data_IF_839672810217
#
_entry.id   IF_839672810217
#
_cell.length_a   1.000
_cell.length_b   1.000
_cell.length_c   1.000
_cell.angle_alpha   90.00
_cell.angle_beta   90.00
_cell.angle_gamma   90.00
#
_symmetry.space_group_name_H-M   'P 1'
#
loop_
_entity.id
_entity.type
_entity.pdbx_description
1 polymer ?
#
# COMPACT_ATOMS: atom_id res chain seq x y z
N UNK A 1 18.71 3.94 17.46
CA UNK A 1 19.57 4.51 17.10
C UNK A 1 20.40 2.74 16.49
N UNK A 2 20.07 2.87 14.73
CA UNK A 2 20.79 1.27 14.41
C UNK A 2 22.07 1.20 14.37
N UNK A 3 22.77 2.14 14.12
CA UNK A 3 23.78 2.20 14.38
C UNK A 3 24.84 1.87 16.23
N UNK A 4 26.10 0.99 16.15
CA UNK A 4 26.68 0.65 17.36
C UNK A 4 27.89 1.40 17.21
N UNK A 5 28.85 1.34 18.08
CA UNK A 5 30.35 1.99 17.96
C UNK A 5 30.99 0.29 17.43
N UNK A 6 30.51 -1.03 17.43
CA UNK A 6 31.18 -2.22 16.81
C UNK A 6 30.21 -2.47 15.67
N UNK A 7 29.49 -1.91 15.25
CA UNK A 7 28.46 -1.99 13.90
C UNK A 7 28.31 -1.04 13.50
N UNK A 8 28.62 -0.17 12.23
CA UNK A 8 28.64 0.80 11.80
C UNK A 8 27.24 0.49 11.24
N UNK A 9 26.15 1.28 10.96
CA UNK A 9 24.99 0.95 10.05
C UNK A 9 25.39 1.41 8.56
N UNK A 10 25.43 0.78 8.10
CA UNK A 10 25.24 0.98 6.10
C UNK A 10 24.09 0.74 5.80
N UNK A 11 23.98 2.07 5.32
CA UNK A 11 21.72 2.03 4.93
C UNK A 11 22.31 2.14 3.56
N UNK A 12 21.31 1.13 2.62
CA UNK A 12 20.80 0.68 1.52
C UNK A 12 20.12 1.72 1.03
N UNK A 13 21.16 2.80 -0.20
CA UNK A 13 20.51 3.29 -0.87
C UNK A 13 19.28 3.78 -2.11
N UNK A 14 19.11 2.03 -2.25
CA UNK A 14 17.66 1.78 -3.42
C UNK A 14 16.64 1.82 -2.20
N UNK A 15 16.86 1.52 -0.38
CA UNK A 15 15.94 1.47 0.13
C UNK A 15 15.36 2.82 0.46
N UNK A 16 16.63 3.55 0.49
CA UNK A 16 16.34 5.13 0.84
C UNK A 16 15.35 5.54 -0.10
N UNK A 17 15.86 5.77 -0.95
CA UNK A 17 15.22 6.37 -2.52
C UNK A 17 13.78 5.63 -2.52
N UNK A 18 13.64 4.40 -2.32
CA UNK A 18 12.04 3.91 -1.63
C UNK A 18 11.49 4.22 -1.16
N UNK A 19 12.04 4.47 0.33
CA UNK A 19 11.43 4.94 1.50
C UNK A 19 11.13 6.56 0.79
N UNK A 20 11.52 7.07 0.45
CA UNK A 20 11.59 8.99 -0.25
C UNK A 20 10.15 8.69 -1.31
N UNK A 21 10.50 7.97 -2.15
CA UNK A 21 9.38 8.04 -3.06
C UNK A 21 8.02 7.86 -2.30
N UNK A 22 8.14 6.74 -1.70
CA UNK A 22 6.96 5.96 -0.69
C UNK A 22 6.21 7.31 0.00
N UNK A 23 6.63 7.85 0.47
CA UNK A 23 6.69 9.27 1.25
C UNK A 23 6.38 10.29 0.54
N UNK A 24 6.89 10.65 -0.92
CA UNK A 24 6.31 11.43 -1.66
C UNK A 24 4.98 11.45 -1.92
N UNK A 25 4.35 10.12 -2.39
CA UNK A 25 3.13 9.78 -3.13
C UNK A 25 2.07 9.61 -2.08
N UNK A 26 2.62 9.57 -1.36
CA UNK A 26 1.63 9.51 0.43
C UNK A 26 0.98 10.62 0.95
N UNK A 27 2.15 11.64 0.59
CA UNK A 27 2.13 12.94 1.42
C UNK A 27 0.99 13.89 1.53
N UNK A 28 0.27 14.25 0.51
CA UNK A 28 -1.41 14.15 0.08
C UNK A 28 -2.69 13.75 -0.70
N UNK A 29 -3.66 13.43 -0.31
CA UNK A 29 -4.70 13.00 -1.18
C UNK A 29 -5.87 13.78 -1.50
N UNK A 30 -6.27 15.23 -1.51
CA UNK A 30 -6.77 16.02 -1.48
C UNK A 30 -7.88 16.03 -0.31
N UNK A 31 -9.28 15.96 -0.68
CA UNK A 31 -10.08 15.72 0.39
C UNK A 31 -10.43 14.27 0.48
N UNK A 32 -9.82 13.37 0.95
CA UNK A 32 -10.02 11.98 1.65
C UNK A 32 -10.60 12.15 3.17
N UNK A 33 -10.81 11.00 3.52
CA UNK A 33 -11.95 10.51 4.84
C UNK A 33 -10.89 11.17 5.86
N UNK A 34 -9.46 11.16 5.85
CA UNK A 34 -8.36 11.15 7.33
C UNK A 34 -8.62 13.43 7.33
N UNK A 35 -8.13 13.71 5.80
CA UNK A 35 -7.88 15.11 5.64
C UNK A 35 -9.34 16.02 6.10
N UNK A 36 -10.13 15.30 5.57
CA UNK A 36 -11.74 16.01 6.19
C UNK A 36 -11.96 15.96 7.62
N UNK A 37 -11.71 14.81 8.27
CA UNK A 37 -11.35 14.84 9.65
C UNK A 37 -10.78 15.85 9.97
N UNK A 38 -9.21 15.76 10.05
CA UNK A 38 -8.65 16.89 10.16
C UNK A 38 -9.10 18.60 10.13
N UNK A 39 -9.52 18.30 9.26
CA UNK A 39 -10.68 19.85 8.90
C UNK A 39 -11.52 20.53 9.60
N UNK A 40 -12.83 18.65 9.87
CA UNK A 40 -13.48 18.76 10.86
C UNK A 40 -13.82 19.52 12.60
N UNK A 41 -12.42 18.45 12.60
CA UNK A 41 -12.04 18.40 14.03
C UNK A 41 -11.17 19.98 14.88
N UNK A 42 -10.90 20.11 13.14
CA UNK A 42 -9.80 21.74 13.88
C UNK A 42 -10.50 23.23 13.56
N UNK A 43 -11.74 22.86 12.97
CA UNK A 43 -12.68 24.09 13.27
C UNK A 43 -13.18 24.23 14.51
N UNK A 44 -13.52 23.25 15.45
CA UNK A 44 -13.25 23.62 16.64
C UNK A 44 -12.51 24.45 17.38
N UNK A 45 -11.10 24.29 17.12
CA UNK A 45 -9.89 25.34 17.41
C UNK A 45 -9.25 24.31 18.50
N UNK A 46 -9.33 22.70 18.37
CA UNK A 46 -8.49 22.25 19.00
C UNK A 46 -7.16 22.65 18.99
N UNK A 47 -6.34 21.91 19.62
CA UNK A 47 -4.58 21.34 19.68
C UNK A 47 -4.19 21.01 18.14
N UNK A 48 -3.39 21.69 17.33
CA UNK A 48 -2.57 20.36 16.40
C UNK A 48 -2.39 18.81 17.15
N UNK A 49 -2.28 18.64 18.07
CA UNK A 49 -2.18 17.12 17.91
C UNK A 49 -3.23 16.14 17.84
N UNK A 50 -4.40 16.95 18.79
CA UNK A 50 -5.93 16.23 18.64
C UNK A 50 -5.96 16.53 17.47
N UNK A 51 -6.12 17.18 16.25
CA UNK A 51 -6.49 17.41 15.23
C UNK A 51 -5.98 16.19 14.73
N UNK A 52 -4.81 16.01 14.32
CA UNK A 52 -3.58 14.76 13.60
C UNK A 52 -4.11 13.56 14.16
N UNK A 53 -4.41 13.46 15.37
CA UNK A 53 -5.02 12.21 16.24
C UNK A 53 -6.10 11.50 15.78
N UNK A 54 -7.07 13.17 15.80
CA UNK A 54 -8.31 11.94 15.21
C UNK A 54 -8.31 11.46 13.90
N UNK A 55 -7.68 12.60 12.63
CA UNK A 55 -7.44 11.81 11.11
C UNK A 55 -6.56 10.89 11.40
N UNK A 56 -5.62 10.19 12.11
CA UNK A 56 -4.88 8.86 12.48
C UNK A 56 -5.49 7.80 12.55
N UNK A 57 -7.14 8.10 13.22
CA UNK A 57 -8.00 7.33 13.28
C UNK A 57 -8.89 6.94 12.76
N UNK A 58 -8.96 7.96 12.01
CA UNK A 58 -9.82 8.07 10.77
C UNK A 58 -9.21 7.16 9.49
N UNK A 59 -7.65 7.05 9.43
CA UNK A 59 -6.99 6.41 8.10
C UNK A 59 -6.85 5.50 8.98
N UNK A 60 -6.86 5.09 9.73
CA UNK A 60 -6.54 3.73 10.56
C UNK A 60 -7.84 2.65 10.11
N UNK A 61 -9.17 3.08 9.96
CA UNK A 61 -9.77 2.25 9.11
C UNK A 61 -9.89 1.38 8.40
N UNK A 62 -10.54 0.43 8.11
CA UNK A 62 -10.75 -0.20 7.32
C UNK A 62 -10.74 -0.50 5.69
N UNK A 63 -11.69 0.74 5.73
CA UNK A 63 -12.14 1.28 4.65
C UNK A 63 -11.39 2.26 3.87
N UNK A 64 -10.25 2.96 4.53
CA UNK A 64 -9.34 4.23 4.43
C UNK A 64 -7.75 3.24 4.09
N UNK A 65 -6.98 3.83 5.31
CA UNK A 65 -5.70 3.10 5.58
C UNK A 65 -5.19 1.43 5.36
N UNK A 66 -6.57 0.87 5.88
CA UNK A 66 -6.37 -0.10 5.93
C UNK A 66 -6.41 -1.40 4.69
N UNK A 67 -6.13 -0.73 3.69
CA UNK A 67 -6.76 -1.18 2.45
C UNK A 67 -5.49 -1.69 2.27
N UNK A 68 -4.09 -1.13 2.18
CA UNK A 68 -2.83 -1.71 2.20
C UNK A 68 -2.42 -3.43 2.93
N UNK A 69 -2.98 -3.49 4.17
CA UNK A 69 -2.89 -4.85 4.92
C UNK A 69 -4.00 -5.59 4.24
N UNK A 70 -5.11 -5.10 3.64
CA UNK A 70 -5.79 -6.15 3.55
C UNK A 70 -5.24 -6.76 1.75
N UNK A 71 -4.73 -6.09 1.24
CA UNK A 71 -4.00 -6.27 0.00
C UNK A 71 -2.75 -7.73 0.80
N UNK A 72 -2.13 -7.27 1.32
CA UNK A 72 -1.05 -8.45 1.91
C UNK A 72 -1.52 -9.49 2.60
N UNK A 73 -2.78 -9.48 3.37
CA UNK A 73 -3.32 -10.54 3.68
C UNK A 73 -3.81 -11.42 2.70
N UNK A 74 -4.54 -10.62 1.44
CA UNK A 74 -5.06 -11.73 0.34
C UNK A 74 -4.05 -12.39 -0.19
N UNK A 75 -2.99 -11.64 -0.74
CA UNK A 75 -2.05 -12.33 -1.25
C UNK A 75 -1.03 -13.02 0.08
N UNK A 76 -1.30 -13.36 0.88
CA UNK A 76 -0.53 -14.27 2.10
C UNK A 76 -1.17 -15.31 1.66
N UNK A 77 -2.83 -15.42 1.54
CA UNK A 77 -3.60 -16.41 1.28
C UNK A 77 -3.92 -17.14 -0.03
N UNK A 78 -3.37 -16.39 -0.67
CA UNK A 78 -3.13 -16.74 -2.45
C UNK A 78 -1.76 -17.74 -2.48
N UNK A 79 -0.87 -17.25 -1.72
CA UNK A 79 0.46 -17.56 -1.78
C UNK A 79 0.30 -18.73 -0.13
N UNK A 80 -0.13 -18.97 0.61
CA UNK A 80 -0.70 -20.29 1.18
C UNK A 80 -0.88 -21.33 0.60
N UNK A 81 -2.05 -20.92 -0.49
CA UNK A 81 -2.67 -21.88 -1.09
C UNK A 81 -2.30 -22.86 -2.33
N UNK A 82 -0.60 -22.30 -2.65
CA UNK A 82 -0.21 -23.13 -3.75
C UNK A 82 0.00 -22.00 -4.71
N UNK A 83 -0.27 -20.57 -4.57
CA UNK A 83 0.13 -19.36 -5.58
C UNK A 83 -0.71 -19.33 -6.79
N UNK A 84 -1.53 -19.71 -6.51
CA UNK A 84 -2.73 -19.62 -8.37
C UNK A 84 -3.28 -18.88 -7.86
N UNK A 85 -3.78 -17.54 -8.88
CA UNK A 85 -4.50 -16.30 -8.76
C UNK A 85 -5.44 -16.66 -9.14
N UNK A 86 -5.80 -17.84 -10.31
CA UNK A 86 -6.84 -17.73 -11.19
C UNK A 86 -8.36 -18.09 -10.41
N UNK A 87 -8.53 -19.36 -9.44
CA UNK A 87 -9.40 -18.97 -8.07
C UNK A 87 -10.08 -17.69 -7.95
N UNK A 88 -9.44 -16.97 -6.92
CA UNK A 88 -9.60 -16.02 -6.71
C UNK A 88 -9.78 -14.67 -7.83
N UNK A 89 -9.32 -15.01 -9.09
CA UNK A 89 -9.73 -14.16 -10.21
C UNK A 89 -11.80 -14.12 -10.16
N UNK A 90 -12.09 -15.78 -10.47
CA UNK A 90 -13.45 -16.34 -10.81
C UNK A 90 -13.69 -15.76 -9.99
N UNK A 91 -13.49 -16.03 -8.63
CA UNK A 91 -14.66 -15.25 -7.18
C UNK A 91 -14.75 -13.50 -7.81
N UNK A 92 -13.55 -13.03 -7.80
CA UNK A 92 -13.86 -11.37 -7.96
C UNK A 92 -14.97 -11.11 -9.09
N UNK A 93 -14.92 -12.02 -10.14
CA UNK A 93 -15.55 -12.02 -11.19
C UNK A 93 -17.43 -12.01 -10.76
N UNK A 94 -17.60 -13.26 -10.00
CA UNK A 94 -18.87 -13.78 -9.66
C UNK A 94 -19.32 -12.73 -8.81
N UNK A 95 -20.59 -12.49 -9.44
CA UNK A 95 -21.42 -11.15 -8.70
C UNK A 95 -22.08 -11.65 -7.50
N UNK A 96 -22.45 -12.95 -7.23
CA UNK A 96 -22.82 -14.07 -6.06
C UNK A 96 -21.93 -13.93 -4.84
N UNK A 97 -20.76 -13.46 -4.98
CA UNK A 97 -19.99 -14.04 -4.37
C UNK A 97 -19.06 -12.41 -3.52
N UNK A 98 -19.61 -11.87 -2.25
CA UNK A 98 -18.75 -11.08 -1.54
C UNK A 98 -17.64 -10.76 -1.56
N UNK A 99 -16.21 -11.89 -2.35
CA UNK A 99 -15.26 -11.57 -2.34
C UNK A 99 -14.91 -10.55 -3.06
N UNK A 100 -13.57 -9.31 -2.83
CA UNK A 100 -13.39 -8.07 -3.51
C UNK A 100 -11.75 -8.50 -3.71
N UNK A 101 -11.28 -8.10 -4.99
CA UNK A 101 -9.60 -8.02 -5.23
C UNK A 101 -9.26 -6.68 -4.75
N UNK A 102 -8.56 -6.72 -3.53
CA UNK A 102 -8.39 -5.66 -2.45
C UNK A 102 -7.04 -4.94 -3.43
N UNK A 103 -6.58 -3.67 -3.30
CA UNK A 103 -5.97 -3.21 -4.04
C UNK A 103 -6.45 -2.95 -6.23
N UNK A 104 -7.57 -3.23 -6.28
CA UNK A 104 -7.68 -3.02 -7.66
C UNK A 104 -8.57 -1.72 -7.32
N UNK A 105 -8.82 -1.13 -8.46
CA UNK A 105 -9.57 0.32 -8.58
C UNK A 105 -9.55 1.69 -7.92
N UNK A 106 -10.08 2.23 -7.77
CA UNK A 106 -9.90 3.38 -7.33
C UNK A 106 -11.30 4.56 -7.01
N UNK A 107 -11.71 5.20 -6.09
CA UNK A 107 -13.13 5.90 -6.22
C UNK A 107 -12.76 6.97 -7.05
N UNK A 108 -11.53 7.87 -7.31
CA UNK A 108 -11.11 9.10 -8.06
C UNK A 108 -10.61 8.94 -9.24
N UNK A 109 -9.55 7.94 -9.35
CA UNK A 109 -8.94 7.37 -10.49
C UNK A 109 -9.81 6.42 -11.58
N UNK A 110 -10.19 6.81 -12.52
CA UNK A 110 -11.00 6.10 -13.02
C UNK A 110 -10.14 4.74 -14.23
N UNK A 111 -9.00 5.35 -14.83
CA UNK A 111 -8.39 4.45 -15.60
C UNK A 111 -7.14 3.99 -14.95
N UNK A 112 -6.42 4.72 -14.54
CA UNK A 112 -5.08 3.83 -13.69
C UNK A 112 -4.59 4.77 -12.32
N UNK A 113 -4.27 5.02 -11.61
CA UNK A 113 -3.32 6.22 -10.24
C UNK A 113 -2.58 5.90 -10.57
N UNK A 114 -2.18 7.37 -10.93
CA UNK A 114 -0.43 8.07 -11.30
C UNK A 114 0.46 7.61 -10.55
N UNK A 115 -0.39 7.39 -9.32
CA UNK A 115 0.94 6.93 -8.09
C UNK A 115 1.58 5.25 -8.16
N UNK A 116 0.86 4.92 -8.47
CA UNK A 116 0.93 3.10 -8.76
C UNK A 116 1.77 2.99 -10.08
N UNK A 117 1.94 3.88 -11.27
CA UNK A 117 3.37 3.70 -12.15
C UNK A 117 4.24 3.99 -11.88
N UNK A 118 4.29 5.33 -10.56
CA UNK A 118 5.72 5.29 -10.13
C UNK A 118 6.35 4.15 -8.77
N UNK A 119 5.43 3.63 -8.63
CA UNK A 119 5.68 2.99 -6.99
C UNK A 119 6.42 1.38 -7.44
N UNK A 120 5.77 1.18 -8.48
CA UNK A 120 5.67 -0.03 -9.17
C UNK A 120 7.22 -0.09 -9.95
N UNK A 121 7.63 0.98 -10.71
CA UNK A 121 9.10 1.17 -11.00
C UNK A 121 10.23 0.84 -10.15
N UNK A 122 10.12 1.27 -8.68
CA UNK A 122 10.66 1.87 -7.45
C UNK A 122 10.75 -0.21 -6.99
N UNK A 123 9.70 -0.76 -6.78
CA UNK A 123 9.19 -2.09 -6.65
C UNK A 123 10.10 -2.99 -7.13
N UNK A 124 10.02 -3.16 -8.76
CA UNK A 124 10.61 -3.71 -9.65
C UNK A 124 12.04 -3.97 -9.48
N UNK A 125 13.48 -2.20 -9.62
CA UNK A 125 14.22 -1.94 -8.82
C UNK A 125 14.95 -2.65 -7.38
N UNK A 126 13.62 -2.75 -6.48
CA UNK A 126 14.19 -3.16 -5.17
C UNK A 126 13.98 -5.28 -4.99
N UNK A 127 12.83 -5.40 -6.12
CA UNK A 127 12.86 -6.34 -5.78
C UNK A 127 14.01 -7.79 -6.76
N UNK A 128 14.50 -6.71 -8.05
CA UNK A 128 16.04 -7.26 -8.41
C UNK A 128 17.16 -7.09 -7.90
N UNK A 129 17.41 -6.38 -6.94
CA UNK A 129 18.69 -5.73 -5.71
C UNK A 129 18.47 -7.02 -4.67
N UNK A 130 17.24 -7.39 -3.93
CA UNK A 130 16.80 -8.16 -2.63
C UNK A 130 17.46 -9.57 -3.14
N UNK A 131 17.16 -10.03 -4.53
CA UNK A 131 16.61 -11.39 -5.03
C UNK A 131 15.50 -12.26 -3.44
N UNK A 132 15.36 -11.19 -2.59
CA UNK A 132 14.05 -12.33 -2.11
C UNK A 132 12.95 -12.02 -3.12
N UNK A 133 12.72 -12.78 -4.39
CA UNK A 133 11.16 -12.67 -4.61
C UNK A 133 10.33 -13.92 -3.60
N UNK A 134 9.24 -12.78 -2.95
CA UNK A 134 8.33 -13.99 -2.39
C UNK A 134 8.00 -15.20 -3.77
N UNK A 135 7.41 -16.48 -3.24
CA UNK A 135 7.01 -16.96 -4.44
C UNK A 135 6.04 -16.63 -5.81
N UNK A 136 5.15 -15.72 -4.94
CA UNK A 136 3.76 -14.88 -5.81
C UNK A 136 4.67 -14.17 -6.94
N UNK A 137 5.69 -13.25 -6.37
CA UNK A 137 6.06 -12.62 -7.48
C UNK A 137 6.78 -12.96 -8.48
N UNK A 138 7.56 -14.49 -8.16
CA UNK A 138 8.66 -14.83 -9.36
C UNK A 138 7.78 -14.97 -10.55
N UNK A 139 6.41 -15.30 -10.84
CA UNK A 139 5.74 -16.00 -12.10
C UNK A 139 5.48 -14.27 -12.64
N UNK A 140 5.76 -13.98 -13.76
CA UNK A 140 5.82 -13.64 -14.63
C UNK A 140 4.20 -13.12 -15.47
N UNK A 141 3.54 -13.95 -14.99
CA UNK A 141 2.05 -13.88 -15.01
C UNK A 141 1.52 -13.10 -14.12
N UNK A 142 1.84 -13.56 -12.55
CA UNK A 142 1.18 -12.77 -12.02
C UNK A 142 1.68 -11.25 -11.53
N UNK A 143 2.98 -10.62 -11.90
CA UNK A 143 3.46 -9.94 -11.74
C UNK A 143 2.65 -8.61 -12.96
N UNK A 144 2.07 -8.92 -13.81
CA UNK A 144 1.77 -8.41 -14.86
C UNK A 144 -0.17 -8.04 -14.40
N UNK A 145 -0.53 -8.66 -13.62
CA UNK A 145 -2.27 -8.82 -13.14
C UNK A 145 -1.91 -7.78 -12.15
N UNK A 146 -1.28 -7.53 -11.18
CA UNK A 146 -1.63 -6.50 -10.29
C UNK A 146 -0.45 -5.06 -10.81
N UNK A 147 -1.46 -3.38 -11.20
CA UNK A 147 -1.06 -2.01 -11.60
C UNK A 147 0.25 -1.47 -10.58
#
# INVERSE_FOLDING_TARGET
MFTTPVRPYHENLDFVKALNVFWILHADHEQNCSTSTVRLVGSAEVNLYSAISAAICALWGPLHGGANQAVIEMLEVINNNGGDVTPFVKKAKDKNDPFRLMGFGHRVYKTYDPRAKIIKSVCDRLLAATKKMIRFWRSPRNLKMWP
#
